data_IF_095245008460
#
_entry.id   IF_095245008460
#
_cell.length_a   1.000
_cell.length_b   1.000
_cell.length_c   1.000
_cell.angle_alpha   90.00
_cell.angle_beta   90.00
_cell.angle_gamma   90.00
#
_symmetry.space_group_name_H-M   'P 1'
#
loop_
_entity.id
_entity.type
_entity.pdbx_description
1 polymer ?
#
# COMPACT_ATOMS: atom_id res chain seq x y z
N UNK A 1 16.22 -42.77 -7.41
CA UNK A 1 16.59 -42.28 -8.85
C UNK A 1 14.91 -41.27 -9.02
N UNK A 2 13.63 -41.85 -9.20
CA UNK A 2 12.31 -41.51 -9.69
C UNK A 2 12.02 -40.35 -8.58
N UNK A 3 12.83 -40.64 -7.52
CA UNK A 3 12.77 -38.66 -6.74
C UNK A 3 13.10 -37.75 -6.90
N UNK A 4 14.58 -38.33 -7.53
CA UNK A 4 15.27 -37.29 -7.39
C UNK A 4 14.68 -35.84 -8.80
N UNK A 5 14.05 -36.60 -9.90
CA UNK A 5 13.24 -36.14 -11.06
C UNK A 5 12.03 -35.06 -10.12
N UNK A 6 11.47 -35.83 -9.46
CA UNK A 6 10.12 -35.30 -8.80
C UNK A 6 10.41 -34.51 -7.74
N UNK A 7 11.52 -34.31 -6.89
CA UNK A 7 12.24 -33.38 -5.99
C UNK A 7 12.44 -32.16 -6.64
N UNK A 8 12.77 -31.87 -7.74
CA UNK A 8 13.59 -30.92 -8.76
C UNK A 8 12.55 -30.05 -9.28
N UNK A 9 11.19 -31.02 -9.78
CA UNK A 9 9.61 -30.39 -10.03
C UNK A 9 9.35 -29.67 -8.83
N UNK A 10 9.32 -29.87 -7.34
CA UNK A 10 8.44 -29.69 -6.33
C UNK A 10 9.34 -28.38 -6.00
N UNK A 11 10.74 -28.54 -5.82
CA UNK A 11 11.43 -27.65 -5.65
C UNK A 11 11.29 -25.76 -6.03
N UNK A 12 11.02 -25.62 -7.36
CA UNK A 12 10.35 -25.03 -7.99
C UNK A 12 9.41 -24.17 -7.37
N UNK A 13 8.33 -24.88 -7.05
CA UNK A 13 6.98 -24.36 -6.76
C UNK A 13 7.35 -24.09 -4.97
N UNK A 14 8.20 -25.17 -4.51
CA UNK A 14 8.43 -25.11 -2.97
C UNK A 14 9.24 -23.45 -2.73
N UNK A 15 10.29 -23.78 -3.48
CA UNK A 15 11.18 -22.45 -3.67
C UNK A 15 10.45 -20.82 -3.39
N UNK A 16 9.63 -21.41 -4.13
CA UNK A 16 8.54 -19.80 -4.50
C UNK A 16 7.60 -19.73 -3.20
N UNK A 17 6.73 -20.58 -2.31
CA UNK A 17 6.59 -20.65 -1.25
C UNK A 17 7.16 -20.47 0.27
N UNK A 18 8.54 -20.98 -0.37
CA UNK A 18 9.09 -20.98 1.17
C UNK A 18 10.03 -19.61 1.27
N UNK A 19 10.17 -19.17 -0.08
CA UNK A 19 10.85 -17.78 0.35
C UNK A 19 9.23 -16.43 0.49
N UNK A 20 8.07 -17.03 0.58
CA UNK A 20 6.89 -16.49 1.07
C UNK A 20 6.99 -17.16 2.73
N UNK A 21 7.20 -18.03 2.89
CA UNK A 21 6.82 -18.73 4.27
C UNK A 21 7.77 -18.16 5.25
N UNK A 22 9.04 -18.71 4.78
CA UNK A 22 10.31 -18.62 5.79
C UNK A 22 11.18 -17.10 5.90
N UNK A 23 10.12 -15.71 5.65
CA UNK A 23 10.44 -15.03 6.11
C UNK A 23 11.39 -14.15 5.15
N UNK A 24 11.42 -14.21 4.12
CA UNK A 24 12.43 -13.24 3.42
C UNK A 24 11.85 -11.74 3.56
N UNK A 25 12.61 -10.99 3.59
CA UNK A 25 12.44 -9.11 3.43
C UNK A 25 11.44 -9.08 2.66
N UNK A 26 10.11 -8.38 3.01
CA UNK A 26 8.89 -7.62 2.47
C UNK A 26 9.48 -6.41 2.44
N UNK A 27 9.25 -5.61 1.39
CA UNK A 27 9.21 -4.49 1.09
C UNK A 27 7.50 -3.82 0.53
N UNK A 28 7.54 -2.72 1.04
CA UNK A 28 6.10 -2.32 1.27
C UNK A 28 6.22 -0.68 0.60
N UNK A 29 5.84 -0.85 -0.71
CA UNK A 29 5.46 0.69 -1.15
C UNK A 29 3.66 1.10 -0.34
N UNK A 30 4.15 2.07 0.04
CA UNK A 30 3.00 1.95 0.98
C UNK A 30 2.46 3.97 0.53
N UNK A 31 1.06 3.78 0.83
CA UNK A 31 0.36 6.10 0.17
C UNK A 31 -0.60 6.01 1.71
N UNK A 32 -0.37 6.98 1.87
CA UNK A 32 -0.84 7.71 2.80
C UNK A 32 -1.32 9.06 3.19
N UNK A 33 -2.55 9.50 3.38
CA UNK A 33 -3.22 10.73 3.56
C UNK A 33 -3.44 11.58 4.38
N UNK A 34 -3.39 12.83 5.04
CA UNK A 34 -3.19 13.61 5.73
C UNK A 34 -4.73 13.31 6.09
N UNK A 35 -4.89 13.47 7.59
CA UNK A 35 -6.23 13.38 7.94
C UNK A 35 -7.19 14.84 8.25
N UNK A 36 -5.52 15.94 8.80
CA UNK A 36 -5.48 16.91 8.86
C UNK A 36 -5.70 18.45 8.07
N UNK A 37 -4.96 18.06 6.77
CA UNK A 37 -5.07 18.37 5.47
C UNK A 37 -5.40 17.66 4.37
N UNK A 38 -6.60 17.70 3.99
CA UNK A 38 -7.41 17.20 2.44
C UNK A 38 -5.90 17.44 1.38
N UNK A 39 -6.32 16.40 0.52
CA UNK A 39 -5.70 16.42 -0.70
C UNK A 39 -4.11 16.22 0.01
N UNK A 40 -3.33 16.29 0.96
CA UNK A 40 -2.08 16.19 1.41
C UNK A 40 -1.82 14.39 1.15
N UNK A 41 -0.96 13.97 0.29
CA UNK A 41 -0.50 12.66 -0.01
C UNK A 41 0.63 12.46 0.05
N UNK A 42 1.43 11.15 0.67
CA UNK A 42 2.44 10.90 0.77
C UNK A 42 2.92 9.42 0.04
N UNK A 43 3.79 8.92 -0.55
CA UNK A 43 4.27 7.69 -1.45
C UNK A 43 5.71 7.67 -0.59
N UNK A 44 6.24 6.27 0.29
CA UNK A 44 6.93 5.91 0.72
C UNK A 44 7.71 4.29 0.42
N UNK A 45 8.04 3.95 0.92
CA UNK A 45 8.83 2.62 1.17
C UNK A 45 9.39 1.95 2.41
N UNK A 46 8.70 0.99 3.15
CA UNK A 46 9.39 0.45 4.01
C UNK A 46 9.58 -0.97 4.04
N UNK A 47 9.99 -1.70 5.03
CA UNK A 47 10.36 -3.32 5.26
C UNK A 47 9.16 -3.19 6.88
N UNK A 48 8.61 -2.76 7.38
CA UNK A 48 7.69 -2.43 8.30
C UNK A 48 6.97 -1.16 7.92
N UNK A 49 5.66 -1.66 7.80
CA UNK A 49 4.23 -0.52 8.13
C UNK A 49 3.91 -0.13 9.11
N UNK A 50 3.85 -0.86 9.84
CA UNK A 50 3.29 -0.42 11.83
C UNK A 50 4.50 0.70 12.05
N UNK A 51 5.15 0.47 11.96
CA UNK A 51 6.40 1.54 12.92
C UNK A 51 6.63 2.51 11.74
N UNK A 52 6.82 1.98 10.51
CA UNK A 52 6.50 3.48 9.46
C UNK A 52 5.34 4.31 9.50
N UNK A 53 3.96 3.59 9.73
CA UNK A 53 3.44 4.54 10.16
C UNK A 53 3.36 5.24 11.16
N UNK A 54 3.88 4.49 12.04
CA UNK A 54 4.24 5.34 13.98
C UNK A 54 5.20 6.49 13.59
N UNK A 55 6.21 6.46 13.06
CA UNK A 55 6.90 7.20 13.36
C UNK A 55 6.62 8.44 12.05
N UNK A 56 5.68 8.52 11.19
CA UNK A 56 4.64 9.52 10.60
C UNK A 56 4.12 10.33 11.38
N UNK A 57 3.67 9.33 12.38
CA UNK A 57 2.42 10.26 13.08
C UNK A 57 3.00 10.33 14.71
N UNK A 58 4.58 10.16 14.95
CA UNK A 58 5.31 10.84 15.56
C UNK A 58 5.54 12.40 15.45
N UNK A 59 5.92 12.34 14.30
CA UNK A 59 6.46 13.31 13.31
C UNK A 59 8.23 13.46 13.22
N UNK A 60 8.45 12.44 13.53
CA UNK A 60 9.87 11.31 13.25
C UNK A 60 10.51 12.40 11.64
N UNK A 61 9.85 12.42 10.74
CA UNK A 61 9.78 12.70 9.27
C UNK A 61 9.61 13.89 9.09
N UNK A 62 10.61 14.67 8.89
CA UNK A 62 10.51 16.71 9.00
C UNK A 62 9.60 16.98 7.45
N UNK A 63 9.39 15.94 6.95
CA UNK A 63 8.31 16.21 5.62
C UNK A 63 7.28 16.23 6.25
N UNK A 64 6.75 14.91 6.85
CA UNK A 64 5.56 15.03 7.11
C UNK A 64 5.08 14.86 8.38
N UNK A 65 5.49 15.36 9.30
CA UNK A 65 5.40 15.98 10.56
C UNK A 65 4.51 16.76 10.65
N UNK A 66 4.29 17.88 9.87
CA UNK A 66 3.29 19.21 10.07
C UNK A 66 1.95 18.63 9.23
N UNK A 67 1.52 17.67 8.81
CA UNK A 67 0.73 16.92 7.85
C UNK A 67 -0.02 15.44 8.63
N UNK A 68 0.75 15.21 9.75
CA UNK A 68 0.00 14.33 10.73
C UNK A 68 -1.54 14.46 11.35
N UNK A 69 -2.10 13.70 11.49
CA UNK A 69 -1.98 12.43 11.90
C UNK A 69 -1.96 11.97 10.61
N UNK A 70 -1.74 10.52 9.85
CA UNK A 70 -1.35 10.06 8.68
C UNK A 70 -2.53 9.07 8.87
N UNK A 71 -3.32 8.43 7.42
CA UNK A 71 -3.70 7.09 7.50
C UNK A 71 -3.43 6.78 6.28
N UNK A 72 -3.37 4.96 6.60
CA UNK A 72 -2.62 4.48 5.53
C UNK A 72 -3.73 4.10 4.50
N UNK A 73 -3.76 4.52 3.50
CA UNK A 73 -4.59 3.96 2.28
C UNK A 73 -4.81 3.06 1.16
N UNK A 74 -3.56 2.91 0.99
CA UNK A 74 -2.95 1.28 0.37
C UNK A 74 -1.21 1.07 0.46
N UNK A 75 -1.18 -0.09 -0.01
CA UNK A 75 -0.34 -0.32 0.14
C UNK A 75 -0.05 -1.53 -1.12
N UNK A 76 1.22 -1.87 -1.66
CA UNK A 76 1.98 -3.12 -2.48
C UNK A 76 2.97 -3.74 -1.69
N UNK A 77 2.68 -5.17 -1.07
CA UNK A 77 4.39 -5.92 -1.28
C UNK A 77 5.08 -6.78 -2.10
N UNK A 78 6.19 -6.24 -2.26
CA UNK A 78 7.50 -7.17 -3.00
C UNK A 78 8.35 -7.75 -2.28
N UNK A 79 8.49 -8.97 -2.77
CA UNK A 79 9.78 -9.57 -2.25
C UNK A 79 10.88 -9.46 -2.87
N UNK A 80 10.79 -8.43 -3.62
CA UNK A 80 12.36 -8.16 -4.59
C UNK A 80 12.10 -6.18 -4.30
N UNK A 81 13.35 -6.04 -3.84
CA UNK A 81 13.57 -4.71 -3.44
C UNK A 81 13.67 -3.77 -4.72
N UNK A 82 14.22 -3.72 -5.68
CA UNK A 82 14.27 -3.45 -6.91
C UNK A 82 13.04 -2.96 -7.21
N UNK A 83 12.01 -3.67 -7.38
CA UNK A 83 11.19 -3.58 -8.17
C UNK A 83 10.08 -2.82 -6.94
N UNK A 84 10.42 -2.86 -5.64
CA UNK A 84 9.71 -1.98 -4.96
C UNK A 84 10.45 -0.41 -4.75
N UNK A 85 11.52 -0.57 -4.95
CA UNK A 85 12.30 1.22 -5.60
C UNK A 85 11.14 1.38 -6.80
N UNK A 86 11.15 0.74 -7.72
CA UNK A 86 11.01 0.99 -9.08
C UNK A 86 9.56 1.41 -9.11
N UNK A 87 8.47 0.79 -8.23
CA UNK A 87 7.08 1.14 -7.97
C UNK A 87 6.93 2.38 -7.19
N UNK A 88 7.83 2.59 -6.05
CA UNK A 88 7.71 3.83 -5.67
C UNK A 88 8.30 4.99 -6.60
N UNK A 89 9.40 5.00 -7.23
CA UNK A 89 9.74 5.83 -8.35
C UNK A 89 8.65 6.16 -9.39
N UNK A 90 7.67 5.40 -9.74
CA UNK A 90 6.59 5.25 -10.71
C UNK A 90 5.70 5.93 -10.15
N UNK A 91 5.17 5.82 -8.73
CA UNK A 91 4.50 6.41 -8.21
C UNK A 91 4.28 7.94 -7.88
N UNK A 92 5.45 8.31 -7.90
CA UNK A 92 5.99 9.65 -7.65
C UNK A 92 5.91 10.75 -9.10
N UNK A 93 6.49 9.84 -10.07
CA UNK A 93 5.92 10.68 -11.29
C UNK A 93 4.82 11.16 -11.54
N UNK A 94 4.83 11.42 -12.63
CA UNK A 94 3.36 12.43 -12.99
C UNK A 94 2.45 10.86 -14.01
N UNK A 95 2.97 10.11 -14.62
CA UNK A 95 2.11 8.78 -14.85
C UNK A 95 1.52 8.40 -13.84
N UNK A 96 2.64 8.13 -13.02
CA UNK A 96 2.07 7.21 -11.51
C UNK A 96 1.78 7.80 -10.70
N UNK A 97 1.57 9.61 -10.44
CA UNK A 97 0.31 10.21 -10.08
C UNK A 97 -0.96 9.99 -10.73
N UNK A 98 -1.10 9.77 -12.23
CA UNK A 98 -2.16 9.97 -12.55
C UNK A 98 -2.87 8.48 -12.54
N UNK A 99 -1.90 7.32 -12.35
CA UNK A 99 -2.47 6.10 -12.00
C UNK A 99 -2.65 6.07 -10.60
N UNK A 100 -1.81 6.46 -9.69
CA UNK A 100 -2.25 5.91 -8.23
C UNK A 100 -3.32 6.71 -8.24
N UNK A 101 -3.82 8.26 -7.99
CA UNK A 101 -4.70 8.99 -8.49
C UNK A 101 -6.26 8.22 -8.72
N UNK A 102 -6.44 7.55 -9.99
CA UNK A 102 -7.47 6.37 -10.28
C UNK A 102 -7.61 5.07 -10.14
N UNK A 103 -6.50 5.00 -9.20
CA UNK A 103 -6.77 3.52 -8.58
C UNK A 103 -6.52 3.32 -7.51
N UNK A 104 -5.74 3.89 -6.71
CA UNK A 104 -4.70 3.61 -5.47
C UNK A 104 -5.79 4.66 -4.21
N UNK A 105 -5.78 5.79 -4.87
CA UNK A 105 -6.02 7.04 -3.84
C UNK A 105 -7.85 6.98 -3.53
N UNK A 106 -8.52 6.86 -5.41
CA UNK A 106 -9.60 7.10 -5.15
C UNK A 106 -10.09 6.19 -5.73
N UNK A 107 -10.16 4.95 -4.76
CA UNK A 107 -11.05 3.59 -4.72
C UNK A 107 -12.31 4.04 -5.96
N UNK A 108 -12.91 2.82 -6.73
CA UNK A 108 -13.71 2.81 -7.68
C UNK A 108 -14.98 3.36 -7.04
N UNK A 109 -15.10 3.43 -5.84
CA UNK A 109 -16.13 3.73 -4.49
C UNK A 109 -16.74 5.14 -5.18
N UNK A 110 -16.29 5.88 -6.42
CA UNK A 110 -16.87 7.03 -6.28
C UNK A 110 -17.73 6.90 -7.49
N UNK A 111 -17.34 5.96 -8.65
CA UNK A 111 -18.13 5.52 -10.18
C UNK A 111 -19.73 4.71 -9.50
N UNK A 112 -19.09 3.72 -8.49
CA UNK A 112 -19.87 3.02 -7.88
C UNK A 112 -20.99 3.99 -7.17
N UNK A 113 -20.63 4.16 -6.18
CA UNK A 113 -21.44 5.36 -5.30
C UNK A 113 -22.14 6.74 -5.75
N UNK A 114 -21.96 7.09 -7.84
CA UNK A 114 -22.74 8.08 -8.19
C UNK A 114 -23.96 7.41 -8.67
N UNK A 115 -24.22 6.06 -8.63
CA UNK A 115 -25.41 5.42 -9.60
C UNK A 115 -26.23 4.63 -8.03
N UNK A 116 -25.97 4.53 -6.68
CA UNK A 116 -27.00 4.28 -6.08
C UNK A 116 -26.90 4.25 -4.68
N UNK A 117 -25.93 5.41 -3.89
CA UNK A 117 -25.88 5.82 -2.54
C UNK A 117 -26.01 7.45 -2.78
N UNK A 118 -27.05 8.21 -2.12
CA UNK A 118 -26.71 9.59 -1.40
C UNK A 118 -25.48 9.84 -0.94
N UNK A 119 -24.94 11.28 -0.88
CA UNK A 119 -23.98 11.37 -0.63
C UNK A 119 -24.35 11.93 0.98
N UNK A 120 -25.53 11.79 1.65
CA UNK A 120 -25.99 11.53 3.15
C UNK A 120 -25.61 9.85 3.40
N UNK A 121 -25.94 8.93 2.79
CA UNK A 121 -25.91 7.60 3.51
C UNK A 121 -24.24 7.34 3.28
N UNK A 122 -23.50 7.68 2.18
CA UNK A 122 -21.45 7.61 2.52
C UNK A 122 -21.61 8.40 3.87
N UNK A 123 -22.07 9.54 4.16
CA UNK A 123 -21.19 10.35 5.55
C UNK A 123 -21.55 9.80 6.43
N UNK A 124 -22.92 9.03 6.58
CA UNK A 124 -23.51 8.26 7.50
C UNK A 124 -22.75 7.02 7.78
N UNK A 125 -22.67 6.40 6.81
CA UNK A 125 -22.03 4.95 6.84
C UNK A 125 -20.34 5.34 8.05
N UNK A 126 -19.78 6.23 6.90
CA UNK A 126 -18.29 6.70 7.75
C UNK A 126 -18.13 7.22 9.00
N UNK A 127 -19.39 7.86 9.09
CA UNK A 127 -19.54 8.54 10.96
C UNK A 127 -19.89 7.39 11.51
N UNK A 128 -20.81 5.73 11.40
CA UNK A 128 -20.84 4.88 12.48
C UNK A 128 -19.59 3.84 12.27
N UNK A 129 -18.25 3.99 11.79
CA UNK A 129 -17.31 3.65 12.12
C UNK A 129 -17.13 1.95 11.74
N UNK A 130 -17.94 1.81 10.65
CA UNK A 130 -17.96 0.64 9.64
C UNK A 130 -16.74 0.17 8.49
N UNK A 131 -15.94 0.66 9.08
CA UNK A 131 -14.91 0.12 8.35
C UNK A 131 -13.54 0.28 8.83
#
# INVERSE_FOLDING_TARGET
MRFAGLGLIRSAKQDALRSFSEGGPVYYVYLIESLCMKGERYVGMTTDLKQCLREHNQGKSSHTARFSPWKLITYVAFTDRAKAEASERYLKSGSGHAFARKRLWQFATQSFLRGRYSTLQVNRALLQGRY
#
